data_IF_962467624047
#
_entry.id   IF_962467624047
#
_cell.length_a   1.000
_cell.length_b   1.000
_cell.length_c   1.000
_cell.angle_alpha   90.00
_cell.angle_beta   90.00
_cell.angle_gamma   90.00
#
_symmetry.space_group_name_H-M   'P 1'
#
loop_
_entity.id
_entity.type
_entity.pdbx_description
1 polymer ?
#
# COMPACT_ATOMS: atom_id res chain seq x y z
N UNK A 1 -18.15 -22.47 13.54
CA UNK A 1 -16.77 -22.71 13.18
C UNK A 1 -16.50 -21.30 12.51
N UNK A 2 -15.81 -20.58 12.65
CA UNK A 2 -15.49 -18.90 12.14
C UNK A 2 -15.00 -19.29 11.02
N UNK A 3 -15.33 -18.68 9.68
CA UNK A 3 -14.87 -18.77 8.32
C UNK A 3 -13.39 -17.93 8.10
N UNK A 4 -12.43 -17.94 9.17
CA UNK A 4 -11.27 -17.87 9.27
C UNK A 4 -10.43 -16.84 8.05
N UNK A 5 -11.34 -17.63 7.02
CA UNK A 5 -10.32 -17.31 5.46
C UNK A 5 -11.19 -15.60 5.41
N UNK A 6 -12.48 -15.31 5.55
CA UNK A 6 -13.06 -14.20 5.85
C UNK A 6 -12.68 -12.95 6.48
N UNK A 7 -12.04 -13.48 7.97
CA UNK A 7 -11.82 -12.43 9.03
C UNK A 7 -10.26 -12.18 8.36
N UNK A 8 -9.18 -13.15 8.01
CA UNK A 8 -8.12 -12.48 7.38
C UNK A 8 -7.82 -11.65 5.98
N UNK A 9 -9.17 -11.97 5.16
CA UNK A 9 -9.40 -11.30 4.04
C UNK A 9 -10.14 -9.79 4.78
N UNK A 10 -10.70 -9.76 5.47
CA UNK A 10 -11.34 -8.34 5.62
C UNK A 10 -10.21 -8.01 6.32
N UNK A 11 -9.19 -8.57 7.27
CA UNK A 11 -8.43 -7.45 7.72
C UNK A 11 -7.69 -6.75 6.56
N UNK A 12 -6.84 -7.52 5.86
CA UNK A 12 -6.19 -7.34 4.71
C UNK A 12 -6.62 -6.10 3.56
N UNK A 13 -8.12 -6.57 3.73
CA UNK A 13 -9.06 -5.17 2.93
C UNK A 13 -8.84 -4.13 3.55
N UNK A 14 -8.84 -4.15 5.00
CA UNK A 14 -8.65 -3.14 6.37
C UNK A 14 -7.25 -2.20 5.72
N UNK A 15 -6.23 -3.00 6.35
CA UNK A 15 -4.82 -2.57 5.85
C UNK A 15 -4.62 -2.15 4.76
N UNK A 16 -5.32 -2.50 3.42
CA UNK A 16 -4.87 -2.06 2.14
C UNK A 16 -5.84 -0.42 1.84
N UNK A 17 -6.89 -0.46 2.81
CA UNK A 17 -7.95 0.92 2.45
C UNK A 17 -7.13 1.88 4.00
N UNK A 18 -6.65 1.86 4.78
CA UNK A 18 -5.87 2.27 5.31
C UNK A 18 -4.23 2.66 4.79
N UNK A 19 -3.68 2.08 4.08
CA UNK A 19 -2.53 2.32 3.75
C UNK A 19 -3.01 3.36 2.05
N UNK A 20 -4.08 3.22 1.63
CA UNK A 20 -4.52 4.11 -0.15
C UNK A 20 -4.87 6.05 1.08
N UNK A 21 -5.53 5.92 2.22
CA UNK A 21 -5.72 6.58 3.10
C UNK A 21 -4.67 7.29 3.11
N UNK A 22 -3.46 6.96 3.68
CA UNK A 22 -2.44 8.01 3.88
C UNK A 22 -1.87 8.46 2.28
N UNK A 23 -1.45 7.50 1.60
CA UNK A 23 -0.93 7.95 -0.02
C UNK A 23 -1.99 9.19 0.06
N UNK A 24 -3.29 9.24 -0.05
CA UNK A 24 -4.02 10.02 -1.04
C UNK A 24 -4.09 11.27 0.33
N UNK A 25 -3.73 11.69 1.24
CA UNK A 25 -3.53 12.17 2.76
C UNK A 25 -1.88 12.88 1.90
N UNK A 26 -1.21 12.00 1.55
CA UNK A 26 0.38 13.03 1.43
C UNK A 26 0.09 13.63 -0.02
N UNK A 27 -0.74 12.84 -0.97
CA UNK A 27 -0.88 13.94 -1.90
C UNK A 27 -1.40 15.24 -2.34
N UNK A 28 -2.00 15.24 -1.56
CA UNK A 28 -3.95 16.39 -1.04
C UNK A 28 -5.11 15.64 -1.44
N UNK A 29 -5.60 16.21 -0.59
CA UNK A 29 -7.24 15.57 -0.16
C UNK A 29 -7.60 16.20 -1.66
N UNK A 30 -8.38 15.40 -2.74
CA UNK A 30 -9.26 15.76 -3.97
C UNK A 30 -8.50 15.81 -5.01
N UNK A 31 -7.13 14.90 -5.02
CA UNK A 31 -6.09 14.80 -5.76
C UNK A 31 -7.49 13.35 -6.67
N UNK A 32 -7.61 13.90 -7.78
CA UNK A 32 -8.07 12.45 -8.76
C UNK A 32 -6.76 11.65 -9.24
N UNK A 33 -6.86 10.83 -8.33
CA UNK A 33 -5.58 9.72 -9.03
C UNK A 33 -6.22 8.11 -8.57
N UNK A 34 -5.57 7.47 -9.32
CA UNK A 34 -5.66 5.65 -8.92
C UNK A 34 -4.63 5.57 -8.18
N UNK A 35 -5.17 4.53 -6.71
CA UNK A 35 -4.09 3.96 -5.73
C UNK A 35 -4.27 3.13 -5.84
N UNK A 36 -3.30 1.99 -6.14
CA UNK A 36 -3.28 0.31 -5.92
C UNK A 36 -2.37 0.31 -5.26
N UNK A 37 -2.69 -0.74 -4.19
CA UNK A 37 -1.83 -1.33 -3.12
C UNK A 37 -1.88 -2.86 -3.20
N UNK A 38 -0.80 -3.53 -3.08
CA UNK A 38 -0.52 -5.43 -3.96
C UNK A 38 0.77 -5.33 -2.35
N UNK A 39 0.67 -6.43 -1.85
CA UNK A 39 1.75 -7.12 -0.99
C UNK A 39 2.51 -7.80 -2.33
N UNK A 40 3.66 -7.78 -2.27
CA UNK A 40 4.58 -8.49 -3.38
C UNK A 40 5.37 -9.06 -2.83
N UNK A 41 6.07 -10.23 -3.36
CA UNK A 41 7.93 -10.81 -3.04
C UNK A 41 8.97 -10.00 -3.13
N UNK A 42 9.21 -9.68 -2.28
CA UNK A 42 10.75 -9.19 -2.71
C UNK A 42 11.50 -9.81 -3.08
N UNK A 43 12.26 -9.77 -4.05
CA UNK A 43 13.17 -10.53 -4.46
C UNK A 43 14.43 -10.70 -3.88
N UNK A 44 14.77 -9.22 -3.20
CA UNK A 44 15.95 -9.09 -2.66
C UNK A 44 16.44 -10.21 -1.34
N UNK A 45 17.47 -11.03 -1.25
CA UNK A 45 17.65 -12.30 -0.45
C UNK A 45 18.04 -11.55 1.13
N UNK A 46 18.33 -9.97 1.56
CA UNK A 46 18.70 -9.64 2.68
C UNK A 46 16.97 -8.76 3.21
N UNK A 47 15.88 -8.95 2.33
CA UNK A 47 15.06 -8.33 2.61
C UNK A 47 14.31 -9.04 3.77
N UNK A 48 13.77 -8.41 4.74
CA UNK A 48 13.09 -9.08 5.84
C UNK A 48 11.50 -9.20 5.76
N UNK A 49 10.95 -9.50 4.85
CA UNK A 49 10.01 -9.67 4.84
C UNK A 49 8.78 -9.48 3.10
N UNK A 50 7.43 -9.51 3.29
CA UNK A 50 6.92 -8.89 2.39
C UNK A 50 7.23 -7.66 2.26
N UNK A 51 7.12 -6.94 0.37
CA UNK A 51 7.50 -5.68 0.45
C UNK A 51 5.94 -5.11 -0.29
N UNK A 52 5.46 -3.99 0.59
CA UNK A 52 4.28 -3.17 -0.49
C UNK A 52 4.45 -2.12 -1.46
N UNK A 53 4.36 -2.91 -2.81
CA UNK A 53 3.91 -2.31 -3.80
C UNK A 53 2.42 -0.86 -3.80
N UNK A 54 3.24 0.04 -4.12
CA UNK A 54 1.84 1.19 -4.01
C UNK A 54 1.92 1.77 -5.45
N UNK A 55 1.05 1.84 -6.66
CA UNK A 55 1.03 2.65 -7.96
C UNK A 55 0.06 3.77 -7.62
N UNK A 56 0.25 4.59 -7.95
CA UNK A 56 -0.14 5.76 -8.09
C UNK A 56 -0.60 6.47 -9.70
N UNK A 57 -1.65 6.37 -10.05
CA UNK A 57 -1.77 6.98 -11.38
C UNK A 57 -2.73 8.00 -11.34
N UNK A 58 -2.16 9.61 -12.43
CA UNK A 58 -3.06 10.72 -12.35
C UNK A 58 -3.51 10.31 -13.54
N UNK A 59 -4.74 11.70 -13.75
CA UNK A 59 -5.73 11.96 -14.64
C UNK A 59 -4.97 11.87 -16.09
N UNK A 60 -3.05 12.34 -16.05
CA UNK A 60 -2.43 12.14 -17.38
C UNK A 60 -1.96 10.50 -17.78
N UNK A 61 -2.53 9.79 -16.77
CA UNK A 61 -2.18 8.31 -16.97
C UNK A 61 -0.13 8.19 -16.63
N UNK A 62 0.36 8.94 -16.01
CA UNK A 62 1.29 9.34 -15.48
C UNK A 62 1.61 8.22 -14.17
N UNK A 63 2.06 7.05 -14.57
CA UNK A 63 2.43 6.10 -13.03
C UNK A 63 3.66 6.46 -12.15
N UNK A 64 3.49 6.70 -10.56
CA UNK A 64 4.32 6.58 -10.24
C UNK A 64 4.16 4.94 -9.37
N UNK A 65 5.42 4.27 -9.36
CA UNK A 65 5.44 3.43 -8.30
C UNK A 65 6.73 3.43 -7.54
N UNK A 66 6.08 2.72 -6.27
CA UNK A 66 7.31 2.89 -4.98
C UNK A 66 7.00 1.81 -4.51
N UNK A 67 8.38 1.12 -3.47
CA UNK A 67 8.01 -0.18 -2.47
C UNK A 67 8.23 -0.13 -1.56
N UNK A 68 7.51 -0.53 -0.50
CA UNK A 68 7.54 -0.46 1.49
C UNK A 68 7.87 -2.11 1.58
N UNK A 69 9.04 -1.91 2.49
CA UNK A 69 10.14 -2.96 2.70
C UNK A 69 9.38 -3.65 4.10
N UNK A 70 7.88 -3.84 4.08
CA UNK A 70 7.22 -3.79 5.30
C UNK A 70 6.40 -4.88 5.50
N UNK A 71 5.33 -5.09 6.05
CA UNK A 71 4.02 -5.75 5.98
C UNK A 71 2.72 -4.94 6.15
N UNK A 72 1.60 -4.90 5.36
CA UNK A 72 0.50 -4.20 5.05
C UNK A 72 0.54 -3.80 6.72
N UNK A 73 0.10 -4.33 7.20
CA UNK A 73 -0.07 -3.85 9.12
C UNK A 73 1.16 -2.51 9.57
N UNK A 74 2.13 -3.05 9.34
CA UNK A 74 3.93 -1.87 9.53
C UNK A 74 3.81 -1.02 8.88
N UNK A 75 2.39 -0.51 7.54
CA UNK A 75 3.31 0.62 6.96
C UNK A 75 2.60 1.88 7.30
N UNK A 76 3.47 3.10 7.41
CA UNK A 76 2.77 4.17 8.56
C UNK A 76 3.15 5.36 7.46
N UNK A 77 2.72 6.98 8.28
CA UNK A 77 2.32 8.11 7.24
C UNK A 77 4.00 8.22 7.08
N UNK A 78 4.85 8.19 7.92
CA UNK A 78 6.38 8.37 7.45
C UNK A 78 6.86 7.64 6.50
N UNK A 79 6.67 6.69 6.18
CA UNK A 79 7.34 5.34 5.18
C UNK A 79 6.56 6.41 3.74
N UNK A 80 5.13 6.14 3.47
CA UNK A 80 4.61 7.20 2.74
C UNK A 80 5.53 8.34 1.92
N UNK A 81 5.74 9.36 3.22
CA UNK A 81 6.25 10.49 2.87
C UNK A 81 7.61 10.04 2.14
N UNK A 82 8.49 9.28 2.92
CA UNK A 82 9.62 8.98 2.49
C UNK A 82 9.96 8.50 0.84
N UNK A 83 8.71 7.68 0.72
CA UNK A 83 8.43 7.71 -0.42
C UNK A 83 7.93 7.95 -2.00
N UNK A 84 7.06 9.20 -1.81
CA UNK A 84 6.83 10.33 -2.69
C UNK A 84 7.05 11.19 -2.10
#
# INVERSE_FOLDING_TARGET
MTNTNAVETAKTLWHKQRVKRLVRSRLGQGTPCLVFVCETVCTDRDCPGPAIEVRVVDLGLRERRFSIHKPLSGVAAADITAAL
#
